data_IF_210939875706
#
_entry.id   IF_210939875706
#
_cell.length_a   1.000
_cell.length_b   1.000
_cell.length_c   1.000
_cell.angle_alpha   90.00
_cell.angle_beta   90.00
_cell.angle_gamma   90.00
#
_symmetry.space_group_name_H-M   'P 1'
#
loop_
_entity.id
_entity.type
_entity.pdbx_description
1 polymer ?
#
# COMPACT_ATOMS: atom_id res chain seq x y z
N UNK A 1 8.69 24.95 12.86
CA UNK A 1 8.92 26.46 12.40
C UNK A 1 9.60 26.88 11.06
N UNK A 2 10.96 26.12 10.56
CA UNK A 2 11.39 25.99 9.60
C UNK A 2 10.75 25.68 8.59
N UNK A 3 10.01 24.85 8.68
CA UNK A 3 9.55 24.02 7.25
C UNK A 3 8.78 24.59 6.06
N UNK A 4 8.33 26.34 6.97
CA UNK A 4 7.03 27.12 6.13
C UNK A 4 7.66 27.82 5.30
N UNK A 5 9.56 27.75 5.69
CA UNK A 5 10.37 28.40 3.92
C UNK A 5 10.62 27.42 3.11
N UNK A 6 10.68 26.18 3.57
CA UNK A 6 10.77 24.98 2.15
C UNK A 6 9.55 25.04 1.19
N UNK A 7 8.26 25.37 2.15
CA UNK A 7 6.74 25.26 1.94
C UNK A 7 6.88 26.84 0.86
N UNK A 8 7.06 27.83 1.77
CA UNK A 8 7.12 29.17 0.75
C UNK A 8 8.01 29.31 -0.85
N UNK A 9 9.02 28.26 -0.88
CA UNK A 9 10.02 28.14 -1.43
C UNK A 9 9.20 27.32 -2.38
N UNK A 10 8.28 26.20 -2.16
CA UNK A 10 7.70 25.54 -3.29
C UNK A 10 6.78 26.32 -3.80
N UNK A 11 6.11 27.30 -2.93
CA UNK A 11 4.77 28.01 -3.54
C UNK A 11 5.12 29.19 -4.68
N UNK A 12 6.26 29.27 -4.54
CA UNK A 12 7.16 30.28 -4.95
C UNK A 12 6.98 30.00 -6.60
N UNK A 13 8.39 28.62 -6.21
CA UNK A 13 8.23 28.06 -7.86
C UNK A 13 6.88 27.24 -8.39
N UNK A 14 6.12 27.18 -8.10
CA UNK A 14 4.84 26.78 -8.18
C UNK A 14 3.91 27.98 -8.96
N UNK A 15 4.29 29.45 -8.18
CA UNK A 15 3.54 30.45 -8.91
C UNK A 15 4.58 31.39 -10.30
N UNK A 16 6.18 30.82 -10.13
CA UNK A 16 6.76 31.03 -11.33
C UNK A 16 6.77 30.36 -12.62
N UNK A 17 5.91 28.80 -12.51
CA UNK A 17 5.81 27.77 -13.29
C UNK A 17 4.37 28.03 -13.60
N UNK A 18 3.64 28.78 -12.97
CA UNK A 18 1.94 28.91 -13.86
C UNK A 18 2.28 30.22 -14.74
N UNK A 19 3.28 30.55 -15.07
CA UNK A 19 3.81 32.01 -16.18
C UNK A 19 4.50 32.05 -17.26
N UNK A 20 4.81 32.02 -18.58
CA UNK A 20 5.45 31.81 -19.12
C UNK A 20 6.99 32.54 -18.99
N UNK A 21 6.47 33.64 -18.34
CA UNK A 21 8.31 34.62 -18.06
C UNK A 21 8.31 33.91 -16.59
N UNK A 22 7.63 33.59 -15.68
CA UNK A 22 8.41 32.96 -14.79
C UNK A 22 9.16 31.28 -14.96
N UNK A 23 8.84 31.24 -15.88
CA UNK A 23 9.38 29.71 -16.80
C UNK A 23 10.92 30.21 -16.66
N UNK A 24 10.45 31.01 -18.31
CA UNK A 24 12.09 31.69 -18.86
C UNK A 24 12.89 32.01 -17.66
N UNK A 25 12.50 33.16 -16.26
CA UNK A 25 13.68 33.35 -15.10
C UNK A 25 14.13 31.96 -14.80
N UNK A 26 12.83 31.24 -14.33
CA UNK A 26 13.46 29.27 -13.54
C UNK A 26 14.66 29.00 -14.78
N UNK A 27 14.41 28.57 -16.39
CA UNK A 27 15.27 28.55 -17.20
C UNK A 27 16.41 29.29 -17.10
N UNK A 28 16.79 30.70 -16.75
CA UNK A 28 17.62 31.45 -16.80
C UNK A 28 18.49 31.29 -15.73
N UNK A 29 17.96 30.94 -14.57
CA UNK A 29 18.46 31.21 -12.79
C UNK A 29 19.01 29.61 -12.71
N UNK A 30 20.43 30.02 -11.51
CA UNK A 30 21.15 28.98 -11.65
C UNK A 30 21.02 28.00 -10.30
N UNK A 31 19.51 28.10 -10.35
CA UNK A 31 18.81 27.28 -8.80
C UNK A 31 18.87 26.05 -9.34
N UNK A 32 18.66 25.01 -10.53
CA UNK A 32 18.97 24.11 -10.66
C UNK A 32 20.54 23.42 -10.95
N UNK A 33 21.47 24.43 -11.61
CA UNK A 33 22.22 24.28 -11.17
C UNK A 33 23.34 23.87 -10.17
N UNK A 34 23.12 24.96 -9.03
CA UNK A 34 23.72 25.31 -7.90
C UNK A 34 23.49 23.95 -6.92
N UNK A 35 22.24 23.57 -7.24
CA UNK A 35 21.62 21.92 -7.05
C UNK A 35 22.90 21.06 -7.39
N UNK A 36 22.79 21.43 -8.72
CA UNK A 36 23.50 20.07 -9.52
C UNK A 36 25.07 20.05 -8.84
N UNK A 37 25.79 21.34 -8.42
CA UNK A 37 27.01 21.25 -8.46
C UNK A 37 26.99 21.30 -6.84
N UNK A 38 26.10 21.22 -6.06
CA UNK A 38 26.20 20.48 -4.64
C UNK A 38 26.03 19.12 -4.78
N UNK A 39 25.36 18.27 -5.60
CA UNK A 39 25.12 16.85 -5.52
C UNK A 39 26.70 16.74 -6.04
N UNK A 40 27.27 17.14 -6.90
CA UNK A 40 28.59 16.90 -7.04
C UNK A 40 29.85 16.35 -6.32
N UNK A 41 29.80 17.49 -4.95
CA UNK A 41 30.36 17.22 -4.20
C UNK A 41 30.41 16.10 -3.25
N UNK A 42 29.29 15.50 -3.46
CA UNK A 42 28.53 13.96 -2.81
C UNK A 42 29.80 12.99 -3.86
N UNK A 43 29.97 13.13 -4.92
CA UNK A 43 30.99 11.97 -5.59
C UNK A 43 32.14 11.69 -4.71
N UNK A 44 32.31 10.30 -4.59
CA UNK A 44 33.82 10.02 -4.06
C UNK A 44 35.20 10.14 -4.66
N UNK A 45 34.51 10.44 -6.04
CA UNK A 45 36.10 10.94 -6.92
C UNK A 45 36.15 12.42 -7.66
N UNK A 46 34.89 13.58 -7.74
CA UNK A 46 35.29 14.53 -8.37
C UNK A 46 34.97 15.55 -6.94
N UNK A 47 34.63 14.51 -5.92
CA UNK A 47 34.19 15.84 -4.23
C UNK A 47 35.83 16.95 -3.88
N UNK A 48 36.06 17.85 -4.23
CA UNK A 48 36.73 18.56 -3.48
C UNK A 48 36.97 18.69 -1.69
N UNK A 49 38.03 18.52 -1.17
CA UNK A 49 37.62 18.19 0.37
C UNK A 49 38.19 19.14 1.21
N UNK A 50 37.59 20.16 0.75
CA UNK A 50 38.39 21.72 1.25
C UNK A 50 36.94 22.30 2.40
N UNK A 51 35.60 21.97 2.10
CA UNK A 51 34.29 21.99 2.59
C UNK A 51 33.80 21.09 2.83
N UNK A 52 32.63 21.25 3.92
CA UNK A 52 31.61 20.14 4.14
C UNK A 52 30.46 19.92 3.26
N UNK A 53 30.65 18.72 2.16
CA UNK A 53 30.14 19.04 1.63
C UNK A 53 28.12 19.54 1.57
N UNK A 54 27.45 20.07 0.86
CA UNK A 54 26.32 20.95 1.04
C UNK A 54 24.82 19.89 1.47
N UNK A 55 25.23 18.77 1.18
CA UNK A 55 24.27 17.66 1.01
C UNK A 55 24.75 16.51 2.21
N UNK A 56 25.96 16.86 2.65
CA UNK A 56 26.31 16.07 3.57
C UNK A 56 25.37 15.74 4.87
N UNK A 57 25.63 14.22 5.47
CA UNK A 57 24.71 13.65 6.63
C UNK A 57 24.23 14.41 7.88
N UNK A 58 25.24 15.57 7.99
CA UNK A 58 25.08 16.51 9.04
C UNK A 58 24.06 17.62 8.09
N UNK A 59 24.58 17.87 7.27
CA UNK A 59 23.52 18.99 7.11
C UNK A 59 22.19 18.87 6.45
N UNK A 60 22.15 17.49 6.06
CA UNK A 60 20.18 17.00 5.69
C UNK A 60 19.91 16.74 7.04
N UNK A 61 20.04 16.69 8.45
CA UNK A 61 19.66 16.61 9.48
C UNK A 61 19.59 17.75 10.06
N UNK A 62 20.29 18.58 10.11
CA UNK A 62 20.58 19.75 11.36
C UNK A 62 20.47 21.08 10.50
N UNK A 63 19.79 21.02 8.85
CA UNK A 63 19.40 22.23 8.20
C UNK A 63 18.25 22.00 7.77
N UNK A 64 17.74 23.24 6.40
CA UNK A 64 16.65 22.78 5.49
C UNK A 64 16.92 22.76 4.19
N UNK A 65 18.36 22.12 4.23
CA UNK A 65 19.34 21.48 3.37
C UNK A 65 18.40 20.58 2.18
N UNK A 66 17.52 19.60 2.90
CA UNK A 66 16.57 18.28 2.40
C UNK A 66 15.40 18.76 1.76
N UNK A 67 14.97 20.37 2.18
CA UNK A 67 14.16 21.36 1.17
C UNK A 67 14.45 21.56 0.09
N UNK A 68 15.73 21.33 -0.94
CA UNK A 68 16.17 21.39 -2.26
C UNK A 68 15.58 20.21 -2.80
N UNK A 69 15.50 19.48 -2.28
CA UNK A 69 14.97 17.97 -2.77
C UNK A 69 12.92 18.26 -3.05
N UNK A 70 12.98 18.77 -2.25
CA UNK A 70 11.15 18.94 -1.64
C UNK A 70 10.99 20.16 -3.64
N UNK A 71 11.67 21.24 -3.14
CA UNK A 71 11.43 22.01 -4.25
C UNK A 71 12.14 21.21 -5.88
N UNK A 72 13.21 20.32 -6.19
CA UNK A 72 12.99 20.14 -7.21
C UNK A 72 11.71 18.82 -7.50
N UNK A 73 11.72 18.67 -6.61
CA UNK A 73 10.12 17.51 -6.68
C UNK A 73 8.66 18.26 -7.24
N UNK A 74 8.60 19.51 -6.72
CA UNK A 74 7.64 19.96 -7.25
C UNK A 74 8.15 20.79 -8.57
N UNK A 75 9.37 21.23 -9.38
CA UNK A 75 9.41 21.33 -10.63
C UNK A 75 9.07 20.26 -11.38
N UNK A 76 9.39 19.05 -10.91
CA UNK A 76 9.25 17.85 -11.92
C UNK A 76 7.84 17.70 -12.23
N UNK A 77 7.16 17.60 -11.50
CA UNK A 77 5.56 18.02 -11.61
C UNK A 77 5.28 18.72 -12.89
N UNK A 78 5.85 19.67 -13.32
CA UNK A 78 5.10 20.67 -14.60
C UNK A 78 5.91 20.02 -16.20
N UNK A 79 5.16 20.21 -16.84
CA UNK A 79 5.48 19.65 -18.21
C UNK A 79 6.44 21.08 -18.61
N UNK A 80 5.93 22.26 -18.01
CA UNK A 80 7.28 23.64 -18.54
C UNK A 80 8.01 23.44 -16.96
N UNK A 81 8.95 22.78 -16.13
CA UNK A 81 9.47 22.90 -15.12
C UNK A 81 10.81 23.15 -14.98
N UNK A 82 10.85 23.76 -16.33
CA UNK A 82 12.23 24.07 -17.06
C UNK A 82 13.01 22.43 -17.84
N UNK A 83 12.82 23.19 -19.57
CA UNK A 83 13.21 22.32 -20.85
C UNK A 83 13.53 20.36 -20.50
N UNK A 84 13.32 20.10 -21.30
CA UNK A 84 14.01 18.94 -21.43
C UNK A 84 14.73 17.67 -19.89
N UNK A 85 13.48 17.77 -18.88
CA UNK A 85 14.02 16.86 -18.05
C UNK A 85 14.90 17.32 -17.02
N UNK A 86 15.38 18.11 -17.09
CA UNK A 86 16.69 18.59 -15.82
C UNK A 86 16.32 18.37 -14.63
N UNK A 87 15.15 18.84 -13.73
CA UNK A 87 14.70 18.33 -12.48
C UNK A 87 14.79 17.11 -12.58
N UNK A 88 14.35 16.17 -13.63
CA UNK A 88 13.92 15.04 -13.59
C UNK A 88 15.15 14.00 -13.09
N UNK A 89 16.55 14.36 -14.20
CA UNK A 89 17.75 14.09 -14.30
C UNK A 89 18.55 14.20 -12.89
N UNK A 90 18.11 15.53 -12.34
CA UNK A 90 18.60 15.79 -10.87
C UNK A 90 18.28 14.75 -10.00
N UNK A 91 16.85 14.48 -9.76
CA UNK A 91 15.87 13.65 -9.05
C UNK A 91 16.33 12.09 -8.76
N UNK A 92 16.32 11.83 -10.21
CA UNK A 92 17.46 10.45 -10.21
C UNK A 92 18.56 10.25 -10.12
N UNK A 93 19.88 11.57 -9.59
CA UNK A 93 20.99 11.63 -9.58
C UNK A 93 20.87 11.16 -7.93
N UNK A 94 19.62 12.25 -7.26
CA UNK A 94 19.58 12.48 -6.02
C UNK A 94 19.04 10.80 -5.59
N UNK A 95 18.18 10.17 -5.98
CA UNK A 95 17.74 8.77 -5.94
C UNK A 95 18.62 7.77 -6.05
N UNK A 96 20.59 8.17 -6.94
CA UNK A 96 21.21 6.98 -7.16
C UNK A 96 22.62 7.26 -6.59
N UNK A 97 22.34 8.25 -5.42
CA UNK A 97 23.44 9.02 -4.87
C UNK A 97 23.74 7.92 -4.09
N UNK A 98 25.76 8.00 -3.78
CA UNK A 98 26.12 7.60 -2.99
C UNK A 98 25.77 7.16 -1.52
N UNK A 99 24.66 8.00 -0.78
CA UNK A 99 24.27 8.05 0.48
C UNK A 99 23.10 7.86 1.07
N UNK A 100 22.97 6.56 1.51
CA UNK A 100 21.70 6.03 1.76
C UNK A 100 20.01 6.86 1.96
N UNK A 101 20.87 7.85 3.37
CA UNK A 101 20.20 8.85 4.10
C UNK A 101 19.23 9.51 2.68
N UNK A 102 20.42 9.72 1.58
CA UNK A 102 19.55 10.85 0.56
C UNK A 102 18.90 9.98 -0.95
N UNK A 103 19.03 8.93 -0.91
CA UNK A 103 17.94 8.30 -1.66
C UNK A 103 17.34 7.67 -0.97
N UNK A 104 16.74 7.27 -0.18
CA UNK A 104 15.59 7.04 1.28
C UNK A 104 14.93 8.48 1.34
N UNK A 105 15.25 9.02 1.64
CA UNK A 105 14.59 10.47 1.45
C UNK A 105 13.81 11.10 -0.03
N UNK A 106 14.92 11.20 -0.54
CA UNK A 106 14.25 11.27 -2.53
C UNK A 106 13.14 10.13 -2.43
N UNK A 107 13.21 8.77 -2.31
CA UNK A 107 12.54 7.78 -2.87
C UNK A 107 11.19 7.86 -2.08
N UNK A 108 11.19 7.99 -0.65
CA UNK A 108 9.78 8.81 0.28
C UNK A 108 9.21 10.26 -0.60
N UNK A 109 10.24 11.05 -0.94
CA UNK A 109 10.20 12.37 -1.57
C UNK A 109 9.54 11.99 -2.21
N UNK A 110 9.58 10.89 -3.57
CA UNK A 110 8.96 10.77 -5.05
C UNK A 110 7.35 9.99 -4.80
N UNK A 111 7.22 9.57 -3.79
CA UNK A 111 5.81 9.29 -3.23
C UNK A 111 4.85 10.04 -2.96
N UNK A 112 5.95 11.13 -2.45
CA UNK A 112 4.73 12.43 -2.67
C UNK A 112 4.35 13.39 -3.41
N UNK A 113 5.36 13.27 -4.45
CA UNK A 113 4.97 13.97 -5.88
C UNK A 113 4.37 12.73 -6.59
N UNK A 114 4.32 11.76 -6.43
CA UNK A 114 3.70 10.87 -7.24
C UNK A 114 1.43 10.77 -7.04
N UNK A 115 1.50 11.26 -5.95
CA UNK A 115 0.24 11.61 -4.98
C UNK A 115 -0.52 12.73 -5.54
N UNK A 116 0.33 13.81 -5.69
CA UNK A 116 -0.14 15.08 -6.23
C UNK A 116 -0.07 15.03 -7.90
N UNK A 117 0.55 14.59 -8.18
CA UNK A 117 0.94 14.75 -10.02
C UNK A 117 -0.45 14.23 -10.68
N UNK A 118 -0.68 15.01 -11.89
CA UNK A 118 -1.70 14.04 -12.45
C UNK A 118 -1.48 13.28 -13.12
N UNK A 119 -2.46 12.15 -13.49
CA UNK A 119 -2.18 10.61 -13.55
C UNK A 119 -1.54 9.91 -14.79
N UNK A 120 -0.87 10.97 -16.10
CA UNK A 120 -0.56 11.01 -17.14
C UNK A 120 1.04 11.23 -16.61
N UNK A 121 1.59 11.47 -15.55
CA UNK A 121 3.05 11.77 -15.31
C UNK A 121 3.57 11.05 -14.49
N UNK A 122 3.04 9.69 -14.47
CA UNK A 122 3.10 8.49 -13.24
C UNK A 122 4.55 7.62 -14.08
N UNK A 123 4.44 7.57 -15.39
CA UNK A 123 5.42 6.77 -16.09
C UNK A 123 6.69 6.50 -14.91
N UNK A 124 7.53 8.34 -15.27
CA UNK A 124 8.98 8.19 -15.06
C UNK A 124 9.14 8.12 -13.66
N UNK A 125 8.24 8.48 -13.31
CA UNK A 125 8.38 8.31 -11.22
C UNK A 125 8.12 6.96 -11.32
N UNK A 126 7.37 5.73 -11.62
CA UNK A 126 7.12 4.71 -11.48
C UNK A 126 8.91 3.63 -12.10
N UNK A 127 9.57 4.69 -12.72
CA UNK A 127 10.40 3.80 -13.82
C UNK A 127 11.54 4.65 -12.75
N UNK A 128 11.72 5.48 -11.83
CA UNK A 128 12.14 5.93 -11.01
C UNK A 128 12.74 4.81 -9.54
N UNK A 129 11.14 4.61 -9.43
CA UNK A 129 11.40 3.29 -7.94
C UNK A 129 11.05 2.19 -8.41
N UNK A 130 11.27 1.31 -9.67
CA UNK A 130 11.90 0.48 -9.84
C UNK A 130 13.50 0.20 -10.04
N UNK A 131 13.97 1.60 -10.13
CA UNK A 131 15.55 1.75 -10.14
C UNK A 131 15.66 0.88 -8.68
N UNK A 132 14.80 1.99 -7.77
CA UNK A 132 15.29 2.02 -6.34
C UNK A 132 14.69 0.50 -6.22
N UNK A 133 14.28 -0.58 -6.54
CA UNK A 133 13.85 -1.81 -6.30
C UNK A 133 15.00 -2.77 -6.41
N UNK A 134 16.26 -2.13 -6.75
CA UNK A 134 17.78 -2.49 -6.83
C UNK A 134 19.36 -1.62 -5.93
N UNK A 135 18.56 -1.17 -5.06
CA UNK A 135 19.26 -0.57 -4.49
C UNK A 135 19.77 -1.53 -3.37
N UNK A 136 21.30 -1.24 -3.45
CA UNK A 136 22.21 -1.76 -2.43
C UNK A 136 21.82 -2.21 -0.99
N UNK A 137 21.10 -0.92 -0.66
CA UNK A 137 19.92 -0.58 0.83
C UNK A 137 18.83 -1.39 0.68
N UNK A 138 18.80 -2.78 1.48
CA UNK A 138 17.60 -2.78 2.06
C UNK A 138 16.42 -2.06 2.02
N UNK A 139 16.54 -1.09 2.77
CA UNK A 139 15.53 -0.06 3.59
C UNK A 139 15.47 0.85 2.68
N UNK A 140 16.10 1.40 1.61
CA UNK A 140 15.82 2.18 0.16
C UNK A 140 14.58 0.78 -0.59
N UNK A 141 14.97 -0.40 -0.78
CA UNK A 141 13.90 -1.57 -1.69
C UNK A 141 12.89 -1.44 -1.07
N UNK A 142 12.75 -1.62 0.72
CA UNK A 142 11.65 -1.75 1.04
C UNK A 142 10.69 0.07 1.20
N UNK A 143 11.55 0.91 1.27
CA UNK A 143 10.62 2.31 0.77
C UNK A 143 10.33 2.31 -0.61
N UNK A 144 10.52 2.02 -1.68
CA UNK A 144 10.31 1.76 -3.03
C UNK A 144 9.46 1.01 -3.01
N UNK A 145 9.49 -0.28 -2.36
CA UNK A 145 8.09 -1.05 -2.68
C UNK A 145 6.28 -0.56 -1.59
N UNK A 146 7.19 0.28 -0.81
CA UNK A 146 5.86 0.51 0.20
C UNK A 146 5.43 2.14 -1.03
N UNK A 147 5.78 2.60 -1.54
CA UNK A 147 5.75 3.86 -2.29
C UNK A 147 5.03 3.60 -4.14
N UNK A 148 5.43 2.68 -3.98
CA UNK A 148 5.19 1.53 -5.31
C UNK A 148 3.69 1.07 -5.28
N UNK A 149 3.45 0.66 -3.69
CA UNK A 149 2.40 -0.26 -3.44
C UNK A 149 1.11 1.39 -2.94
N UNK A 150 1.90 2.28 -2.69
CA UNK A 150 0.80 3.15 -2.48
C UNK A 150 0.28 3.59 -3.99
N UNK A 151 1.17 3.99 -4.86
CA UNK A 151 0.96 4.50 -6.44
C UNK A 151 0.37 3.55 -7.04
N UNK A 152 0.28 2.07 -6.78
CA UNK A 152 -0.84 1.04 -7.16
C UNK A 152 -1.79 1.01 -6.87
N UNK A 153 -2.35 2.30 -5.99
CA UNK A 153 -4.44 2.59 -6.05
C UNK A 153 -5.10 2.52 -6.90
N UNK A 154 -4.12 3.06 -8.29
CA UNK A 154 -4.60 3.24 -9.32
C UNK A 154 -4.72 2.37 -10.36
N UNK A 155 -5.34 1.82 -11.41
CA UNK A 155 -5.39 0.12 -11.85
C UNK A 155 -4.47 0.44 -12.91
N UNK A 156 -4.51 1.58 -13.87
CA UNK A 156 -3.25 2.13 -15.06
C UNK A 156 -1.98 1.60 -14.06
N UNK A 157 -1.66 2.46 -13.14
CA UNK A 157 0.04 2.37 -12.56
C UNK A 157 0.23 0.73 -11.65
N UNK A 158 -0.54 -0.05 -11.79
CA UNK A 158 -0.58 -1.07 -11.59
C UNK A 158 0.02 -1.85 -13.33
N UNK A 159 -0.81 -1.37 -14.08
CA UNK A 159 -0.84 -2.25 -15.41
C UNK A 159 0.70 -1.30 -15.95
N UNK A 160 0.55 -0.12 -16.25
CA UNK A 160 2.39 -0.08 -16.42
C UNK A 160 3.35 -0.72 -15.38
N UNK A 161 3.51 -0.63 -14.27
CA UNK A 161 4.41 -1.47 -13.69
C UNK A 161 4.82 -2.89 -13.88
N UNK A 162 3.72 -3.28 -14.12
CA UNK A 162 4.07 -4.39 -14.95
C UNK A 162 4.24 -4.84 -16.26
N UNK A 163 3.67 -3.25 -17.24
CA UNK A 163 4.49 -3.60 -18.61
C UNK A 163 6.19 -3.40 -18.20
N UNK A 164 6.74 -2.46 -17.51
CA UNK A 164 7.94 -2.60 -17.17
C UNK A 164 8.58 -3.44 -16.97
N UNK A 165 7.60 -4.84 -16.79
CA UNK A 165 8.05 -6.15 -16.03
C UNK A 165 9.49 -5.83 -15.05
N UNK A 166 9.50 -5.53 -13.64
CA UNK A 166 10.77 -5.22 -13.29
C UNK A 166 10.72 -6.67 -12.55
N UNK A 167 12.07 -7.55 -12.35
CA UNK A 167 12.20 -8.59 -10.99
C UNK A 167 12.26 -8.27 -10.24
N UNK A 168 11.68 -8.70 -9.28
CA UNK A 168 10.90 -8.51 -7.67
C UNK A 168 12.13 -10.07 -7.07
N UNK A 169 13.04 -10.95 -7.64
CA UNK A 169 13.64 -11.97 -7.02
C UNK A 169 14.23 -11.56 -5.95
N UNK A 170 15.22 -10.25 -6.07
CA UNK A 170 16.06 -9.94 -4.88
C UNK A 170 15.56 -9.48 -3.56
N UNK A 171 14.22 -9.00 -4.10
CA UNK A 171 13.33 -8.23 -2.50
C UNK A 171 12.97 -9.61 -1.52
N UNK A 172 12.46 -11.00 -1.86
CA UNK A 172 12.06 -11.97 -0.96
C UNK A 172 10.57 -11.57 -0.26
N UNK A 173 10.73 -11.67 0.79
CA UNK A 173 9.24 -11.20 1.41
C UNK A 173 8.80 -9.80 1.38
N UNK A 174 10.11 -8.82 1.33
CA UNK A 174 9.52 -7.44 0.76
C UNK A 174 8.83 -7.48 -0.61
N UNK A 175 8.85 -8.12 -1.16
CA UNK A 175 8.22 -8.01 -2.86
C UNK A 175 6.95 -8.68 -2.91
N UNK A 176 6.67 -9.23 -1.89
CA UNK A 176 5.27 -9.97 -1.61
C UNK A 176 4.05 -9.32 -2.14
N UNK A 177 3.83 -7.90 -1.24
CA UNK A 177 3.12 -6.81 -0.97
C UNK A 177 2.46 -6.31 -2.38
N UNK A 178 3.92 -6.25 -3.46
CA UNK A 178 3.49 -6.01 -5.20
C UNK A 178 3.32 -6.99 -5.89
N UNK A 179 3.36 -7.99 -5.34
CA UNK A 179 3.40 -9.27 -6.23
C UNK A 179 1.64 -9.67 -6.45
N UNK A 180 0.89 -9.24 -5.15
CA UNK A 180 -0.22 -9.69 -4.51
C UNK A 180 -1.25 -8.58 -5.19
N UNK A 181 -0.77 -7.31 -5.70
CA UNK A 181 -1.09 -6.24 -6.48
C UNK A 181 -1.14 -6.48 -7.52
N UNK A 182 -0.25 -6.96 -8.52
CA UNK A 182 -0.34 -7.91 -9.71
C UNK A 182 -1.39 -8.58 -9.94
N UNK A 183 -1.74 -9.39 -8.47
CA UNK A 183 -2.74 -10.66 -9.39
C UNK A 183 -4.37 -9.61 -9.30
N UNK A 184 -4.50 -8.87 -9.05
CA UNK A 184 -6.06 -7.59 -9.30
C UNK A 184 -6.20 -6.81 -10.69
N UNK A 185 -5.16 -7.19 -11.54
CA UNK A 185 -5.49 -7.03 -13.00
C UNK A 185 -5.06 -8.55 -13.97
N UNK A 186 -5.56 -8.37 -14.81
CA UNK A 186 -5.65 -9.60 -15.63
C UNK A 186 -3.82 -9.77 -17.06
N UNK A 187 -3.01 -8.59 -17.34
CA UNK A 187 -2.04 -8.60 -17.05
C UNK A 187 -0.94 -8.84 -15.99
N UNK A 188 -0.90 -8.67 -15.03
CA UNK A 188 -0.20 -8.82 -14.13
C UNK A 188 -0.56 -9.99 -13.57
N UNK A 189 -1.79 -11.12 -13.57
CA UNK A 189 -2.10 -12.56 -13.06
C UNK A 189 -1.24 -13.05 -14.56
N UNK A 190 -1.32 -13.09 -16.46
CA UNK A 190 -0.63 -13.52 -16.87
C UNK A 190 0.99 -14.03 -16.73
N UNK A 191 1.19 -12.11 -15.98
CA UNK A 191 2.52 -12.04 -15.93
C UNK A 191 3.17 -13.08 -14.99
N UNK A 192 2.10 -13.23 -13.54
CA UNK A 192 2.94 -14.16 -12.84
C UNK A 192 2.53 -15.40 -12.81
N UNK A 193 1.73 -15.75 -13.50
CA UNK A 193 1.57 -17.02 -13.87
C UNK A 193 2.72 -17.62 -15.14
N UNK A 194 3.55 -16.78 -15.82
CA UNK A 194 4.72 -17.08 -16.46
C UNK A 194 5.93 -17.93 -15.82
N UNK A 195 5.93 -17.60 -14.56
CA UNK A 195 7.00 -17.76 -13.38
C UNK A 195 6.26 -19.19 -12.46
N UNK A 196 5.03 -19.59 -12.54
CA UNK A 196 4.03 -20.39 -11.94
C UNK A 196 4.00 -19.70 -10.31
N UNK A 197 4.14 -18.76 -10.55
CA UNK A 197 4.14 -17.91 -9.09
C UNK A 197 2.40 -18.19 -8.59
N UNK A 198 1.51 -17.85 -9.15
CA UNK A 198 -0.19 -17.65 -8.91
C UNK A 198 -0.12 -19.22 -8.46
N UNK A 199 0.19 -20.06 -9.05
CA UNK A 199 -0.52 -21.43 -8.55
C UNK A 199 0.55 -21.95 -6.71
N UNK A 200 1.64 -21.83 -6.87
CA UNK A 200 2.60 -22.00 -5.77
C UNK A 200 2.07 -21.01 -4.87
N UNK A 201 1.56 -20.03 -4.69
CA UNK A 201 1.37 -18.84 -3.91
C UNK A 201 -0.14 -18.99 -3.64
N UNK A 202 -1.16 -19.69 -4.42
CA UNK A 202 -2.35 -19.96 -4.09
C UNK A 202 -2.49 -21.57 -2.86
N UNK A 203 -1.58 -22.63 -3.41
CA UNK A 203 -1.10 -23.58 -2.61
C UNK A 203 -0.88 -23.62 -1.22
N UNK A 204 0.57 -22.56 -1.19
CA UNK A 204 0.96 -21.67 0.01
C UNK A 204 0.02 -21.16 1.34
N UNK A 205 -1.06 -20.19 0.57
CA UNK A 205 -1.91 -19.64 1.05
C UNK A 205 -3.22 -20.75 1.58
N UNK A 206 -3.38 -21.25 0.77
CA UNK A 206 -4.89 -22.66 1.10
C UNK A 206 -4.03 -23.22 2.91
N UNK A 207 -2.48 -23.75 2.05
CA UNK A 207 -1.65 -24.64 3.15
C UNK A 207 -1.95 -23.95 4.63
N UNK A 208 -0.89 -22.90 4.76
CA UNK A 208 -0.74 -21.51 5.66
C UNK A 208 -0.67 -20.10 5.97
N UNK A 209 -0.81 -19.46 4.53
CA UNK A 209 -0.59 -18.50 4.82
C UNK A 209 -1.87 -17.41 5.40
N UNK A 210 -2.88 -17.93 5.11
CA UNK A 210 -4.28 -17.62 5.49
C UNK A 210 -4.24 -17.41 7.14
N UNK A 211 -3.53 -18.67 8.05
CA UNK A 211 -3.16 -18.14 9.43
C UNK A 211 -2.07 -17.26 9.51
N UNK A 212 -1.36 -17.38 9.23
CA UNK A 212 -0.18 -16.19 8.90
C UNK A 212 -0.79 -14.75 8.86
N UNK A 213 -1.37 -14.47 8.05
CA UNK A 213 -2.35 -13.28 7.63
C UNK A 213 -3.46 -13.31 8.93
N UNK A 214 -3.94 -13.95 9.41
CA UNK A 214 -4.69 -13.36 10.50
C UNK A 214 -3.78 -13.58 11.70
N UNK A 215 -2.47 -14.07 11.85
CA UNK A 215 -1.50 -13.65 12.90
C UNK A 215 -1.13 -12.09 13.33
N UNK A 216 -1.00 -11.49 11.49
CA UNK A 216 -0.34 -10.52 11.28
C UNK A 216 -1.29 -9.45 11.36
N UNK A 217 -2.45 -9.70 11.48
CA UNK A 217 -4.10 -8.93 11.45
C UNK A 217 -4.23 -8.46 12.91
N UNK A 218 -3.91 -9.92 13.77
CA UNK A 218 -4.78 -9.36 15.27
C UNK A 218 -3.14 -8.75 15.65
N UNK A 219 -1.81 -8.80 15.66
CA UNK A 219 -1.21 -8.54 16.23
C UNK A 219 -0.88 -6.58 15.52
N UNK A 220 -1.05 -6.81 14.34
CA UNK A 220 -1.54 -5.30 14.01
C UNK A 220 -2.69 -4.08 14.67
N UNK A 221 -4.09 -4.86 14.62
CA UNK A 221 -4.98 -4.03 15.61
C UNK A 221 -5.01 -4.10 17.22
N UNK A 222 -3.94 -5.37 17.87
CA UNK A 222 -4.19 -4.98 18.76
C UNK A 222 -2.77 -3.38 19.35
N UNK A 223 -1.76 -3.77 18.20
CA UNK A 223 -0.84 -2.40 18.21
C UNK A 223 -1.32 -1.10 17.91
N UNK A 224 -2.59 -0.88 17.52
CA UNK A 224 -3.25 0.33 17.04
C UNK A 224 -4.34 0.45 18.09
N UNK A 225 -4.51 -0.50 18.85
CA UNK A 225 -5.50 -0.38 20.22
C UNK A 225 -5.31 0.27 21.06
N UNK A 226 -3.88 -0.05 21.52
CA UNK A 226 -2.73 0.38 22.82
C UNK A 226 -2.55 1.79 22.37
N UNK A 227 -2.32 2.51 21.40
CA UNK A 227 -1.75 3.29 21.39
C UNK A 227 -2.85 4.51 22.19
N UNK A 228 -3.96 3.96 22.83
CA UNK A 228 -5.15 5.06 23.41
C UNK A 228 -4.47 4.77 25.12
N UNK A 229 -3.24 4.35 25.34
CA UNK A 229 -3.33 3.46 26.91
C UNK A 229 -2.32 3.82 27.79
N UNK A 230 -0.96 3.81 26.99
CA UNK A 230 0.18 4.19 27.64
C UNK A 230 1.23 4.99 27.10
N UNK A 231 1.57 5.74 28.00
CA UNK A 231 2.56 7.30 27.36
C UNK A 231 3.52 7.03 26.07
N UNK A 232 3.93 8.37 25.58
CA UNK A 232 5.03 8.49 25.37
C UNK A 232 6.37 8.35 25.97
N UNK A 233 6.74 7.15 26.04
CA UNK A 233 8.02 7.18 26.38
C UNK A 233 8.99 7.38 26.00
N UNK A 234 8.92 8.79 25.72
CA UNK A 234 10.32 9.25 25.13
C UNK A 234 11.59 8.25 25.23
N UNK A 235 12.34 7.85 24.68
CA UNK A 235 13.64 7.17 24.23
C UNK A 235 14.30 7.45 23.44
N UNK A 236 15.28 8.47 23.58
CA UNK A 236 16.45 8.82 22.41
C UNK A 236 17.09 7.45 21.76
N UNK A 237 16.41 6.79 20.89
CA UNK A 237 17.31 6.12 20.69
C UNK A 237 17.12 6.36 18.95
N UNK A 238 18.33 6.87 18.24
CA UNK A 238 18.09 7.28 16.77
C UNK A 238 18.49 5.95 15.88
N UNK A 239 17.61 5.13 16.11
CA UNK A 239 17.82 3.38 15.01
C UNK A 239 16.43 3.38 14.94
N UNK A 240 15.29 4.10 15.40
CA UNK A 240 14.13 3.43 14.96
C UNK A 240 13.02 3.77 13.71
N UNK A 241 13.74 3.91 13.07
CA UNK A 241 14.03 4.05 11.35
C UNK A 241 12.62 2.78 10.91
N UNK A 242 13.03 1.86 11.96
CA UNK A 242 11.88 0.63 11.22
C UNK A 242 10.74 0.85 12.06
N UNK A 243 10.28 1.83 12.07
CA UNK A 243 8.50 2.31 12.46
C UNK A 243 7.73 1.15 11.89
N UNK A 244 7.52 0.03 12.69
CA UNK A 244 6.61 -1.11 12.32
C UNK A 244 5.42 -0.19 11.68
N UNK A 245 4.61 -0.67 10.27
CA UNK A 245 3.64 0.21 9.50
C UNK A 245 2.50 0.75 10.64
N UNK A 246 2.55 1.98 10.92
CA UNK A 246 1.20 2.32 11.52
C UNK A 246 0.44 2.32 10.83
N UNK A 247 -0.72 1.46 11.50
CA UNK A 247 -2.18 0.88 11.01
C UNK A 247 -2.99 1.96 10.33
N UNK A 248 -2.55 2.04 9.49
CA UNK A 248 -3.50 3.10 8.53
C UNK A 248 -4.96 2.88 8.56
N UNK A 249 -5.84 1.92 9.29
CA UNK A 249 -6.96 1.45 9.07
C UNK A 249 -6.99 0.70 7.83
N UNK A 250 -6.40 0.11 6.85
CA UNK A 250 -6.61 -0.57 5.57
C UNK A 250 -6.35 -1.97 6.05
N UNK A 251 -6.58 -2.86 5.70
CA UNK A 251 -6.54 -4.44 5.87
C UNK A 251 -5.40 -4.67 4.39
N UNK A 252 -4.37 -5.55 5.00
CA UNK A 252 -3.16 -5.49 3.91
C UNK A 252 -4.08 -6.51 3.35
N UNK A 253 -3.22 -6.28 1.64
CA UNK A 253 -3.62 -7.35 0.60
C UNK A 253 -3.84 -8.89 0.40
N UNK A 254 -4.83 -9.29 0.45
CA UNK A 254 -4.73 -11.00 0.52
C UNK A 254 -5.19 -11.34 -0.54
N UNK A 255 -4.22 -12.40 -0.93
CA UNK A 255 -3.90 -13.59 -2.19
C UNK A 255 -5.35 -13.65 -2.87
N UNK A 256 -6.65 -14.77 -1.96
CA UNK A 256 -8.01 -14.64 -2.73
C UNK A 256 -8.62 -13.40 -3.29
N UNK A 257 -8.54 -12.38 -2.22
CA UNK A 257 -8.98 -10.74 -2.71
C UNK A 257 -8.39 -10.54 -3.36
N UNK A 258 -7.34 -10.50 -4.09
CA UNK A 258 -6.78 -9.88 -5.28
C UNK A 258 -6.92 -10.82 -6.42
N UNK A 259 -6.94 -12.02 -6.18
CA UNK A 259 -6.61 -12.81 -7.55
C UNK A 259 -8.21 -12.61 -8.01
N UNK A 260 -9.74 -12.39 -6.99
CA UNK A 260 -11.19 -12.89 -7.62
C UNK A 260 -11.26 -11.44 -8.33
N UNK A 261 -10.30 -10.47 -8.34
CA UNK A 261 -10.87 -9.09 -9.02
C UNK A 261 -10.22 -9.18 -10.32
N UNK A 262 -9.97 -10.67 -11.03
CA UNK A 262 -9.46 -10.90 -12.46
C UNK A 262 -10.94 -11.94 -12.61
N UNK A 263 -11.12 -11.93 -14.11
CA UNK A 263 -11.57 -13.71 -14.58
C UNK A 263 -11.15 -14.98 -14.41
N UNK A 264 -9.67 -14.67 -14.87
CA UNK A 264 -8.77 -15.57 -14.85
C UNK A 264 -8.62 -15.90 -13.43
N UNK A 265 -8.38 -15.11 -12.58
CA UNK A 265 -7.94 -15.49 -11.01
C UNK A 265 -9.50 -16.52 -10.64
N UNK A 266 -10.76 -15.55 -10.98
CA UNK A 266 -12.06 -16.73 -10.31
C UNK A 266 -12.32 -17.30 -11.11
N UNK A 267 -11.82 -18.15 -12.42
CA UNK A 267 -11.76 -19.59 -13.01
C UNK A 267 -10.74 -19.97 -12.31
N UNK A 268 -9.84 -19.90 -11.69
CA UNK A 268 -8.88 -20.55 -11.08
C UNK A 268 -8.98 -21.23 -10.07
N UNK A 269 -10.09 -19.96 -9.10
CA UNK A 269 -10.70 -20.52 -7.58
C UNK A 269 -11.54 -21.43 -7.88
N UNK A 270 -12.25 -21.09 -8.96
CA UNK A 270 -13.59 -22.40 -9.39
C UNK A 270 -13.11 -23.85 -9.21
N UNK A 271 -11.79 -23.85 -10.31
CA UNK A 271 -11.39 -25.15 -11.20
C UNK A 271 -10.65 -25.64 -9.55
N UNK A 272 -10.19 -25.22 -8.86
CA UNK A 272 -9.14 -25.38 -7.28
C UNK A 272 -10.41 -25.77 -6.73
N UNK A 273 -11.56 -25.38 -6.21
CA UNK A 273 -12.85 -25.55 -5.19
C UNK A 273 -12.48 -24.94 -3.96
N UNK A 274 -11.32 -24.30 -3.72
CA UNK A 274 -11.00 -24.00 -2.34
C UNK A 274 -11.83 -23.27 -1.99
N UNK A 275 -12.67 -22.54 -2.81
CA UNK A 275 -14.02 -21.55 -1.68
C UNK A 275 -14.90 -22.37 -1.41
N UNK A 276 -15.03 -23.86 -2.01
CA UNK A 276 -16.22 -23.97 -1.58
C UNK A 276 -15.19 -25.29 -0.14
N UNK A 277 -14.32 -25.59 -0.03
CA UNK A 277 -14.24 -26.09 1.05
C UNK A 277 -14.08 -25.08 1.97
N UNK A 278 -13.51 -23.99 1.75
CA UNK A 278 -14.14 -22.25 3.01
C UNK A 278 -15.16 -22.68 3.43
N UNK A 279 -16.05 -22.37 2.87
CA UNK A 279 -17.57 -22.19 2.96
C UNK A 279 -18.27 -24.10 3.79
N UNK A 280 -17.82 -24.88 3.54
CA UNK A 280 -17.88 -25.73 4.29
C UNK A 280 -17.29 -26.02 5.50
N UNK A 281 -15.71 -25.58 5.29
CA UNK A 281 -15.51 -25.61 7.15
C UNK A 281 -16.20 -24.26 8.32
N UNK A 282 -16.78 -23.17 7.05
CA UNK A 282 -17.39 -22.25 7.91
C UNK A 282 -18.45 -22.92 8.53
N UNK A 283 -19.42 -23.62 7.65
CA UNK A 283 -20.82 -24.43 8.32
C UNK A 283 -20.74 -25.40 9.01
N UNK A 284 -19.33 -26.33 9.47
CA UNK A 284 -19.42 -27.38 10.38
C UNK A 284 -18.98 -26.89 11.44
N UNK A 285 -17.77 -25.73 11.15
CA UNK A 285 -17.29 -24.97 12.50
C UNK A 285 -17.83 -23.98 13.13
N UNK A 286 -18.95 -23.55 12.79
CA UNK A 286 -19.16 -22.00 12.76
C UNK A 286 -19.20 -21.67 14.33
N UNK A 287 -19.45 -22.72 14.99
CA UNK A 287 -20.10 -22.54 16.48
C UNK A 287 -19.22 -23.29 17.51
N UNK A 288 -18.36 -23.17 16.81
CA UNK A 288 -16.87 -23.84 17.82
C UNK A 288 -16.61 -22.74 18.99
N UNK A 289 -15.98 -23.46 20.04
CA UNK A 289 -16.24 -22.78 21.25
C UNK A 289 -14.96 -23.02 22.51
N UNK A 290 -14.24 -24.50 22.24
CA UNK A 290 -13.54 -24.85 23.19
C UNK A 290 -12.53 -25.00 22.08
N UNK A 291 -12.19 -25.63 21.16
CA UNK A 291 -10.72 -26.09 20.06
C UNK A 291 -10.23 -24.94 19.60
N UNK A 292 -9.07 -24.27 19.99
CA UNK A 292 -8.53 -22.86 20.07
C UNK A 292 -7.78 -23.03 18.68
N UNK A 293 -7.91 -24.19 18.02
CA UNK A 293 -6.61 -24.53 16.74
C UNK A 293 -7.95 -24.40 15.22
N UNK A 294 -9.13 -24.79 15.96
CA UNK A 294 -10.32 -24.95 14.76
C UNK A 294 -10.81 -23.55 14.57
N UNK A 295 -11.04 -23.10 15.78
CA UNK A 295 -11.18 -21.37 15.87
C UNK A 295 -10.36 -20.76 15.67
N UNK A 296 -9.11 -20.85 15.60
CA UNK A 296 -8.05 -20.29 14.80
C UNK A 296 -7.97 -20.00 12.99
N UNK A 297 -7.94 -21.17 12.38
CA UNK A 297 -8.64 -22.14 11.29
C UNK A 297 -9.45 -21.00 10.83
N UNK A 298 -10.70 -21.20 11.75
CA UNK A 298 -12.08 -20.43 11.32
C UNK A 298 -11.77 -18.95 10.86
N UNK A 299 -11.29 -18.49 11.88
CA UNK A 299 -11.18 -17.22 11.55
C UNK A 299 -10.13 -16.51 10.35
N UNK A 300 -9.24 -17.59 10.12
CA UNK A 300 -8.12 -17.41 8.95
C UNK A 300 -8.73 -17.63 7.65
N UNK A 301 -10.10 -18.67 7.37
CA UNK A 301 -11.21 -18.94 6.40
C UNK A 301 -11.97 -17.99 6.18
N UNK A 302 -12.68 -17.19 7.66
CA UNK A 302 -13.44 -15.95 7.21
C UNK A 302 -13.15 -14.80 6.98
N UNK A 303 -11.87 -14.98 7.14
CA UNK A 303 -10.57 -13.39 6.51
C UNK A 303 -10.59 -13.54 5.20
N UNK A 304 -10.40 -15.32 4.87
CA UNK A 304 -9.93 -14.93 3.14
C UNK A 304 -11.32 -15.16 2.28
N UNK A 305 -12.43 -15.07 2.95
CA UNK A 305 -13.68 -15.57 2.42
C UNK A 305 -14.10 -13.75 2.62
N UNK A 306 -14.37 -12.91 3.86
CA UNK A 306 -14.49 -12.30 3.37
C UNK A 306 -13.73 -11.14 2.29
N UNK A 307 -12.57 -11.33 2.63
CA UNK A 307 -11.16 -10.66 1.13
C UNK A 307 -11.89 -10.67 0.05
N UNK A 308 -12.26 -12.17 -0.21
CA UNK A 308 -13.19 -12.48 -1.97
C UNK A 308 -14.42 -11.48 -2.12
N UNK A 309 -15.10 -11.77 -0.91
CA UNK A 309 -16.36 -10.87 -1.39
C UNK A 309 -15.93 -9.59 -1.00
N UNK A 310 -15.01 -9.09 -0.86
CA UNK A 310 -14.45 -7.71 -1.09
C UNK A 310 -14.53 -6.98 -2.53
N UNK A 311 -15.02 -7.41 -3.45
CA UNK A 311 -14.40 -7.91 -4.73
C UNK A 311 -16.11 -7.82 -5.69
N UNK A 312 -16.59 -7.10 -6.62
CA UNK A 312 -18.13 -7.03 -6.95
C UNK A 312 -18.11 -8.96 -8.30
N UNK A 313 -16.89 -9.18 -8.58
CA UNK A 313 -16.54 -10.60 -8.80
C UNK A 313 -16.78 -11.86 -7.77
N UNK A 314 -15.83 -11.23 -6.80
CA UNK A 314 -15.87 -12.11 -5.49
C UNK A 314 -17.12 -12.91 -4.61
N UNK A 315 -18.08 -11.26 -4.89
CA UNK A 315 -19.24 -11.75 -4.15
C UNK A 315 -19.84 -12.46 -4.24
N UNK A 316 -20.18 -13.09 -6.01
CA UNK A 316 -20.93 -13.87 -6.91
C UNK A 316 -20.46 -15.59 -5.94
N UNK A 317 -18.67 -15.45 -5.13
CA UNK A 317 -18.64 -16.76 -4.65
C UNK A 317 -19.61 -17.25 -3.40
N UNK A 318 -19.17 -15.49 -2.41
CA UNK A 318 -20.38 -15.97 -1.69
C UNK A 318 -22.05 -16.28 -1.74
N UNK A 319 -22.60 -15.37 -2.81
CA UNK A 319 -24.05 -15.96 -3.07
C UNK A 319 -24.20 -17.20 -3.67
N UNK A 320 -22.88 -17.67 -4.51
CA UNK A 320 -23.00 -18.99 -5.44
C UNK A 320 -23.70 -20.08 -3.97
N UNK A 321 -22.64 -20.06 -2.76
CA UNK A 321 -22.62 -20.91 -1.66
C UNK A 321 -23.48 -20.27 -0.84
N UNK A 322 -23.99 -19.09 -0.63
CA UNK A 322 -25.40 -18.74 0.31
C UNK A 322 -24.82 -18.45 1.72
N UNK A 323 -23.39 -17.97 1.97
CA UNK A 323 -22.64 -18.46 2.92
C UNK A 323 -22.89 -17.01 4.05
N UNK A 324 -22.94 -16.13 3.41
CA UNK A 324 -23.18 -14.93 4.21
C UNK A 324 -24.39 -14.82 5.27
N UNK A 325 -25.28 -15.35 5.06
CA UNK A 325 -25.90 -16.20 6.28
C UNK A 325 -25.70 -16.70 7.53
N UNK A 326 -24.60 -17.84 6.95
CA UNK A 326 -23.77 -18.47 8.15
C UNK A 326 -22.93 -17.42 8.84
N UNK A 327 -22.55 -16.87 8.20
CA UNK A 327 -21.47 -15.44 8.50
C UNK A 327 -22.26 -14.83 9.78
N UNK A 328 -23.40 -14.06 9.55
CA UNK A 328 -24.14 -13.20 10.29
C UNK A 328 -24.62 -13.96 11.13
N UNK A 329 -25.05 -15.52 11.27
CA UNK A 329 -25.13 -16.54 12.11
C UNK A 329 -24.13 -16.57 13.26
N UNK A 330 -22.98 -16.66 12.72
CA UNK A 330 -22.03 -16.57 13.92
C UNK A 330 -21.47 -15.30 14.14
N UNK A 331 -21.91 -13.98 13.88
CA UNK A 331 -21.34 -12.79 14.17
C UNK A 331 -22.38 -12.41 15.31
N UNK A 332 -23.44 -13.13 15.41
CA UNK A 332 -24.47 -13.40 16.60
C UNK A 332 -24.82 -13.99 17.85
N UNK A 333 -24.55 -15.20 17.20
CA UNK A 333 -24.38 -16.51 18.11
C UNK A 333 -23.47 -17.35 18.82
N UNK A 334 -22.05 -16.47 18.13
CA UNK A 334 -21.37 -17.48 18.73
C UNK A 334 -20.41 -16.79 20.40
N UNK A 335 -20.09 -18.15 20.92
CA UNK A 335 -19.49 -18.00 22.26
C UNK A 335 -18.50 -17.23 22.46
N UNK A 336 -17.79 -17.21 21.19
CA UNK A 336 -16.37 -16.96 21.39
C UNK A 336 -16.39 -15.31 20.70
N UNK A 337 -16.19 -14.47 21.46
CA UNK A 337 -16.27 -13.02 21.28
C UNK A 337 -15.05 -12.54 20.26
N UNK A 338 -14.09 -13.01 19.92
CA UNK A 338 -12.97 -12.87 19.23
C UNK A 338 -13.46 -13.17 17.67
N UNK A 339 -14.03 -14.43 17.79
CA UNK A 339 -14.96 -15.00 17.02
C UNK A 339 -15.76 -13.89 15.53
N UNK A 340 -16.84 -13.49 16.92
CA UNK A 340 -17.95 -12.44 16.71
C UNK A 340 -17.10 -11.11 16.22
N UNK A 341 -15.91 -10.83 16.48
CA UNK A 341 -15.11 -9.64 16.16
C UNK A 341 -14.66 -10.34 15.10
N UNK A 342 -14.18 -11.13 14.39
CA UNK A 342 -13.78 -11.41 13.12
C UNK A 342 -15.09 -11.56 12.10
N UNK A 343 -16.07 -11.98 12.52
CA UNK A 343 -16.60 -11.92 11.83
C UNK A 343 -17.56 -10.57 11.15
N UNK A 344 -17.26 -9.58 12.10
CA UNK A 344 -17.56 -7.94 12.06
C UNK A 344 -16.76 -7.52 11.25
N UNK A 345 -15.63 -7.49 11.36
CA UNK A 345 -13.95 -6.95 10.29
C UNK A 345 -15.01 -7.76 8.76
N UNK A 346 -15.26 -8.95 8.64
CA UNK A 346 -15.33 -10.04 7.64
C UNK A 346 -16.96 -9.28 6.99
N UNK A 347 -17.98 -8.86 7.74
CA UNK A 347 -19.03 -8.65 6.93
C UNK A 347 -18.98 -6.86 6.69
N UNK A 348 -18.36 -6.28 7.29
CA UNK A 348 -17.18 -4.81 6.65
C UNK A 348 -17.01 -5.18 5.50
N UNK A 349 -15.95 -6.23 5.21
CA UNK A 349 -15.64 -6.27 4.00
C UNK A 349 -16.47 -6.28 3.03
N UNK A 350 -17.61 -7.46 3.09
CA UNK A 350 -18.15 -7.94 2.08
C UNK A 350 -19.20 -6.62 1.59
N UNK A 351 -19.78 -5.73 2.72
CA UNK A 351 -20.43 -4.43 2.53
C UNK A 351 -19.22 -3.33 1.51
N UNK A 352 -18.42 -3.63 1.57
CA UNK A 352 -17.63 -2.87 0.56
C UNK A 352 -18.43 -2.66 -0.93
N UNK A 353 -19.15 -3.88 -1.69
CA UNK A 353 -19.85 -3.96 -3.12
C UNK A 353 -21.12 -3.20 -2.57
N UNK A 354 -21.92 -2.70 -2.83
CA UNK A 354 -23.18 -2.15 -3.46
C UNK A 354 -24.50 -3.41 -3.32
N UNK A 355 -24.38 -4.71 -3.74
CA UNK A 355 -24.96 -5.89 -3.39
C UNK A 355 -24.59 -6.43 -2.04
N UNK A 356 -23.49 -6.48 -1.63
CA UNK A 356 -23.57 -6.88 -0.34
C UNK A 356 -23.91 -5.97 0.59
N UNK A 357 -23.79 -5.24 0.55
CA UNK A 357 -24.28 -3.99 1.67
C UNK A 357 -25.85 -4.28 1.50
N UNK A 358 -26.58 -4.43 0.45
CA UNK A 358 -28.06 -4.76 0.02
C UNK A 358 -28.43 -5.86 1.04
N UNK A 359 -27.56 -6.60 0.67
CA UNK A 359 -27.78 -8.17 1.74
C UNK A 359 -27.43 -8.00 3.04
N UNK A 360 -26.47 -7.44 3.36
CA UNK A 360 -26.51 -6.97 4.69
C UNK A 360 -27.78 -6.62 5.40
N UNK A 361 -28.55 -5.28 4.63
CA UNK A 361 -29.34 -4.57 5.09
C UNK A 361 -30.66 -5.48 5.09
N UNK A 362 -30.68 -6.56 3.88
CA UNK A 362 -31.85 -7.56 4.69
C UNK A 362 -31.52 -8.67 5.32
N UNK A 363 -30.21 -8.58 6.22
CA UNK A 363 -29.81 -9.46 7.10
C UNK A 363 -29.87 -8.65 8.55
N UNK A 364 -30.36 -7.51 8.47
CA UNK A 364 -30.26 -6.49 9.86
C UNK A 364 -29.30 -5.90 10.33
N UNK A 365 -28.42 -5.61 9.09
CA UNK A 365 -27.28 -5.07 9.45
C UNK A 365 -27.05 -3.98 8.59
N UNK A 366 -26.57 -2.90 9.18
CA UNK A 366 -26.51 -1.71 8.24
C UNK A 366 -24.92 -1.13 7.92
N UNK A 367 -24.80 -0.39 6.53
CA UNK A 367 -23.38 -0.21 6.10
C UNK A 367 -23.90 1.00 5.32
N UNK A 368 -22.42 2.00 5.82
CA UNK A 368 -22.20 3.23 5.17
C UNK A 368 -21.44 2.77 3.52
N UNK A 369 -22.31 3.43 2.74
CA UNK A 369 -22.04 3.40 0.86
C UNK A 369 -22.12 5.04 0.92
N UNK A 370 -21.31 5.10 -0.49
CA UNK A 370 -21.75 6.24 -1.22
C UNK A 370 -22.51 5.77 -2.15
N UNK A 371 -24.06 6.42 -2.62
CA UNK A 371 -24.71 6.48 -3.23
C UNK A 371 -23.91 6.57 -5.25
N UNK A 372 -22.97 7.62 -4.98
CA UNK A 372 -22.41 8.17 -6.37
C UNK A 372 -21.55 7.11 -6.72
N UNK A 373 -20.52 6.07 -5.94
CA UNK A 373 -19.71 5.46 -6.56
C UNK A 373 -19.94 3.71 -6.50
N UNK A 374 -21.01 3.81 -6.01
CA UNK A 374 -21.73 2.54 -5.54
C UNK A 374 -20.68 1.77 -4.88
N UNK A 375 -19.71 2.53 -3.41
CA UNK A 375 -18.63 1.68 -3.26
C UNK A 375 -19.31 1.87 -1.77
N UNK A 376 -19.01 0.69 -0.67
CA UNK A 376 -19.13 0.51 0.45
C UNK A 376 -17.73 1.09 1.50
N UNK A 377 -17.97 1.83 2.89
CA UNK A 377 -16.85 2.03 3.27
C UNK A 377 -16.26 0.92 3.99
N UNK A 378 -16.78 -0.24 3.57
CA UNK A 378 -16.15 -0.85 4.50
C UNK A 378 -16.73 -1.42 6.08
N UNK A 379 -17.60 -0.09 6.42
CA UNK A 379 -18.25 -0.37 7.68
C UNK A 379 -19.63 -1.29 7.87
N UNK A 380 -20.00 -1.99 8.79
CA UNK A 380 -21.36 -2.57 8.65
C UNK A 380 -21.60 -2.75 10.00
N UNK A 381 -22.44 -2.66 10.23
CA UNK A 381 -23.22 -3.06 11.96
C UNK A 381 -24.43 -3.02 12.24
N UNK A 382 -24.75 -3.96 12.90
CA UNK A 382 -25.86 -4.69 13.63
C UNK A 382 -26.74 -3.75 13.81
N UNK A 383 -28.13 -3.74 13.31
CA UNK A 383 -29.16 -2.55 13.83
C UNK A 383 -29.15 -2.88 15.39
N UNK A 384 -29.81 -4.06 15.73
CA UNK A 384 -29.80 -4.88 16.81
C UNK A 384 -28.09 -4.76 17.36
N UNK A 385 -27.71 -4.05 18.05
CA UNK A 385 -26.67 -3.91 18.85
C UNK A 385 -26.41 -4.97 20.00
N UNK A 386 -27.39 -4.77 20.84
CA UNK A 386 -27.80 -5.92 22.28
C UNK A 386 -27.47 -7.46 21.83
N UNK A 387 -28.11 -7.91 20.78
CA UNK A 387 -27.60 -9.01 19.88
C UNK A 387 -26.58 -9.70 19.50
N UNK A 388 -25.65 -8.82 19.45
CA UNK A 388 -24.01 -8.61 19.02
C UNK A 388 -23.54 -8.99 20.17
N UNK A 389 -23.46 -8.05 20.96
CA UNK A 389 -22.83 -7.84 22.50
C UNK A 389 -23.52 -8.62 23.55
N UNK A 390 -24.35 -9.41 23.37
CA UNK A 390 -24.85 -10.59 24.00
C UNK A 390 -23.79 -11.76 24.15
#
# INVERSE_FOLDING_TARGET
DNERYIQLGCTLITTLLANIDGVKYLESNKFLRQIAEGLNQLDPINGTFESEPLFSKERINSTLTAGYFTMIGVLSKFKDGVKDGHPRILLSKVMTSGYKRVRLYATKHLGLILRTSPKKFNEWGIQLLITQLYDPAMEVCQMAVQVLEETCNQKENIELLVKLRPSLDNLGEVGNPLLLRFLSTSIGFKYLSESNYVEKEMDDWFQSRNQYYVTQLEVSLANALKLDGEENRAADDDDKDVKMHNFDGMTPAHFYGELTKTEEGCQLLREKGHFREFANFIREHGMEKSDTLIIYKLKSILWAVGNIGASKSGLQFLEEENIIKDIVYIAENSAVLSLKGTCFHVLGLISKTASGAKVMEDLGWESVYDSYTEIGSGLCYPINSQAFLS
#
